data_IF_611211844939
#
_entry.id   IF_611211844939
#
_cell.length_a   1.000
_cell.length_b   1.000
_cell.length_c   1.000
_cell.angle_alpha   90.00
_cell.angle_beta   90.00
_cell.angle_gamma   90.00
#
_symmetry.space_group_name_H-M   'P 1'
#
loop_
_entity.id
_entity.type
_entity.pdbx_description
1 polymer ?
#
# COMPACT_ATOMS: atom_id res chain seq x y z
N UNK A 1 -11.82 26.51 15.20
CA UNK A 1 -11.59 27.24 14.23
C UNK A 1 -11.87 25.66 12.70
N UNK A 2 -13.40 25.56 12.80
CA UNK A 2 -13.42 24.29 11.40
C UNK A 2 -13.29 24.79 10.19
N UNK A 3 -12.40 24.12 9.82
CA UNK A 3 -11.79 24.03 8.56
C UNK A 3 -12.98 23.12 7.91
N UNK A 4 -14.34 24.14 6.94
CA UNK A 4 -15.21 23.21 5.95
C UNK A 4 -14.14 23.24 4.89
N UNK A 5 -13.92 21.59 4.44
CA UNK A 5 -13.74 21.16 3.51
C UNK A 5 -14.98 21.37 2.36
N UNK A 6 -15.17 22.36 2.00
CA UNK A 6 -16.40 22.25 0.37
C UNK A 6 -15.73 21.00 -0.34
N UNK A 7 -16.97 20.62 -0.70
CA UNK A 7 -17.22 19.68 -1.14
C UNK A 7 -17.60 19.46 -2.83
N UNK A 8 -15.91 20.49 -3.25
CA UNK A 8 -15.78 20.75 -4.78
C UNK A 8 -15.97 19.72 -5.61
N UNK A 9 -16.63 18.78 -6.08
CA UNK A 9 -16.84 17.66 -6.72
C UNK A 9 -15.57 18.03 -8.17
N UNK A 10 -15.02 17.10 -8.21
CA UNK A 10 -13.54 17.35 -9.17
C UNK A 10 -14.03 17.39 -10.72
N UNK A 11 -15.53 17.59 -11.03
CA UNK A 11 -16.49 17.73 -12.51
C UNK A 11 -15.85 18.84 -13.17
N UNK A 12 -15.39 20.01 -12.43
CA UNK A 12 -15.22 21.40 -12.62
C UNK A 12 -14.15 21.98 -13.05
N UNK A 13 -12.57 20.53 -12.71
CA UNK A 13 -11.41 21.14 -13.30
C UNK A 13 -10.90 20.78 -14.36
N UNK A 14 -10.36 22.22 -15.08
CA UNK A 14 -9.55 21.81 -16.48
C UNK A 14 -8.61 20.14 -16.18
N UNK A 15 -8.88 19.82 -18.04
CA UNK A 15 -8.37 18.21 -17.61
C UNK A 15 -6.55 18.29 -17.02
N UNK A 16 -6.23 17.62 -16.68
CA UNK A 16 -4.73 17.59 -15.68
C UNK A 16 -3.99 17.51 -17.18
N UNK A 17 -3.10 18.35 -17.14
CA UNK A 17 -1.72 18.40 -18.44
C UNK A 17 -1.21 17.00 -18.32
N UNK A 18 -0.18 16.76 -19.30
CA UNK A 18 0.85 15.35 -19.03
C UNK A 18 1.97 15.77 -18.12
N UNK A 19 2.16 16.84 -17.85
CA UNK A 19 2.98 17.57 -16.68
C UNK A 19 2.23 17.37 -15.31
N UNK A 20 1.06 17.95 -15.30
CA UNK A 20 0.77 17.74 -13.96
C UNK A 20 -0.20 16.11 -13.28
N UNK A 21 -0.07 15.53 -14.50
CA UNK A 21 -0.13 13.93 -14.32
C UNK A 21 1.24 13.44 -13.61
N UNK A 22 2.17 14.10 -14.00
CA UNK A 22 3.18 13.18 -13.72
C UNK A 22 3.64 13.50 -12.35
N UNK A 23 3.75 15.21 -12.28
CA UNK A 23 4.12 15.33 -10.89
C UNK A 23 2.88 14.90 -9.52
N UNK A 24 1.56 14.81 -10.40
CA UNK A 24 0.42 13.98 -9.26
C UNK A 24 1.24 12.62 -8.61
N UNK A 25 1.38 11.42 -9.92
CA UNK A 25 2.07 10.50 -9.36
C UNK A 25 2.96 10.32 -8.77
N UNK A 26 3.83 11.20 -9.11
CA UNK A 26 5.26 11.23 -8.15
C UNK A 26 4.72 11.48 -6.65
N UNK A 27 4.18 12.55 -6.64
CA UNK A 27 3.47 12.59 -5.28
C UNK A 27 3.00 11.58 -4.87
N UNK A 28 2.00 10.96 -4.72
CA UNK A 28 1.17 9.87 -4.26
C UNK A 28 2.28 8.88 -4.25
N UNK A 29 3.29 8.89 -5.11
CA UNK A 29 4.23 7.74 -4.83
C UNK A 29 5.59 8.08 -3.80
N UNK A 30 6.08 8.94 -3.74
CA UNK A 30 6.41 9.63 -2.44
C UNK A 30 5.97 9.48 -1.16
N UNK A 31 4.39 9.99 -1.03
CA UNK A 31 3.29 9.95 0.21
C UNK A 31 3.55 8.46 0.76
N UNK A 32 3.39 6.98 -0.44
CA UNK A 32 2.99 6.19 -0.60
C UNK A 32 4.07 5.58 0.13
N UNK A 33 5.38 5.59 -0.64
CA UNK A 33 6.87 5.03 0.17
C UNK A 33 7.19 5.68 1.49
N UNK A 34 6.54 6.71 2.07
CA UNK A 34 7.02 7.42 3.09
C UNK A 34 5.71 6.71 4.42
N UNK A 35 4.76 6.64 4.16
CA UNK A 35 3.70 6.17 4.89
C UNK A 35 4.46 4.51 5.78
N UNK A 36 4.50 3.58 3.99
CA UNK A 36 4.63 2.54 4.32
C UNK A 36 6.29 2.53 5.08
N UNK A 37 7.18 3.26 4.83
CA UNK A 37 8.61 3.19 6.31
C UNK A 37 8.20 3.28 7.64
N UNK A 38 7.43 4.72 7.65
CA UNK A 38 7.13 4.78 9.03
C UNK A 38 6.49 3.99 9.83
N UNK A 39 5.89 3.22 9.20
CA UNK A 39 4.55 2.16 9.53
C UNK A 39 5.51 0.83 10.15
N UNK A 40 6.45 0.37 9.25
CA UNK A 40 7.25 -0.96 9.48
C UNK A 40 8.50 -0.44 10.11
N UNK A 41 9.10 0.84 9.94
CA UNK A 41 9.90 1.25 11.27
C UNK A 41 9.05 1.15 12.49
N UNK A 42 8.08 1.32 12.99
CA UNK A 42 7.18 1.46 14.17
C UNK A 42 6.96 0.25 14.33
N UNK A 43 6.87 -0.92 13.36
CA UNK A 43 6.57 -1.93 13.89
C UNK A 43 7.81 -2.39 13.97
N UNK A 44 9.06 -2.55 13.52
CA UNK A 44 10.09 -2.98 14.30
C UNK A 44 10.58 -2.63 15.45
N UNK A 45 10.41 -1.00 15.98
CA UNK A 45 10.57 -0.35 17.61
C UNK A 45 9.44 -1.36 18.62
N UNK A 46 8.59 -1.22 17.98
CA UNK A 46 7.39 -3.11 18.52
C UNK A 46 7.83 -3.77 19.02
N UNK A 47 8.00 -4.82 17.66
CA UNK A 47 8.93 -6.27 17.95
C UNK A 47 10.17 -5.86 19.10
N UNK A 48 10.90 -5.19 19.12
CA UNK A 48 12.21 -4.72 20.28
C UNK A 48 11.53 -4.80 21.43
N UNK A 49 10.37 -3.90 21.95
CA UNK A 49 9.42 -3.99 22.92
C UNK A 49 8.30 -4.92 23.32
N UNK A 50 8.95 -6.16 22.95
CA UNK A 50 7.94 -7.34 22.88
C UNK A 50 5.90 -6.73 22.27
N UNK A 51 6.18 -6.12 21.96
CA UNK A 51 4.44 -5.40 21.66
C UNK A 51 3.84 -6.06 20.20
N UNK A 52 3.79 -7.19 20.04
CA UNK A 52 3.73 -8.19 19.05
C UNK A 52 2.13 -7.58 18.04
N UNK A 53 1.06 -7.89 18.94
CA UNK A 53 0.12 -6.72 18.56
C UNK A 53 0.07 -5.53 17.77
N UNK A 54 0.60 -4.89 18.49
CA UNK A 54 1.00 -3.67 17.64
C UNK A 54 1.57 -3.55 16.35
N UNK A 55 2.76 -4.14 16.74
CA UNK A 55 3.63 -4.81 15.22
C UNK A 55 2.69 -4.86 14.03
N UNK A 56 1.77 -5.88 14.76
CA UNK A 56 0.65 -6.21 13.54
C UNK A 56 0.00 -5.93 13.02
N UNK A 57 -1.12 -4.58 13.90
CA UNK A 57 -1.50 -3.47 13.34
C UNK A 57 -0.65 -2.48 12.03
N UNK A 58 0.15 -2.14 12.62
CA UNK A 58 1.48 -1.23 11.30
C UNK A 58 1.75 -1.90 10.44
N UNK A 59 1.99 -3.51 10.92
CA UNK A 59 2.10 -4.34 9.69
C UNK A 59 1.28 -4.32 8.46
N UNK A 60 -0.30 -4.40 9.09
CA UNK A 60 -1.39 -4.33 8.26
C UNK A 60 -1.52 -2.79 7.80
N UNK A 61 -1.55 -1.76 8.33
CA UNK A 61 -1.33 -0.57 8.09
C UNK A 61 -0.31 -0.12 6.82
N UNK A 62 1.07 -0.61 7.03
CA UNK A 62 1.56 -0.55 5.92
C UNK A 62 1.62 -1.40 4.58
N UNK A 63 1.24 -2.39 4.88
CA UNK A 63 0.61 -3.25 3.18
C UNK A 63 -0.83 -2.35 3.12
N UNK A 64 -1.96 -1.84 3.90
CA UNK A 64 -3.28 -1.34 3.08
C UNK A 64 -2.81 -0.21 2.37
N UNK A 65 -1.39 1.20 2.89
CA UNK A 65 -1.12 1.97 2.22
C UNK A 65 0.32 1.61 1.04
N UNK A 66 0.81 0.33 1.44
CA UNK A 66 1.23 -0.13 0.00
C UNK A 66 0.03 -0.31 -1.31
N UNK A 67 -0.83 -1.11 -0.95
CA UNK A 67 -1.82 -1.44 -1.72
C UNK A 67 -2.62 0.26 -2.70
N UNK A 68 -2.97 0.91 -1.64
CA UNK A 68 -4.21 2.10 -1.80
C UNK A 68 -3.34 3.12 -2.27
N UNK A 69 -1.70 3.29 -2.24
CA UNK A 69 -0.69 4.40 -3.04
C UNK A 69 -0.46 3.76 -4.22
N UNK A 70 -0.55 2.23 -4.72
CA UNK A 70 0.20 2.01 -5.88
C UNK A 70 -1.45 2.14 -6.83
N UNK A 71 -1.97 2.17 -6.13
CA UNK A 71 -3.61 2.25 -6.76
C UNK A 71 -3.36 3.75 -6.96
N UNK A 72 -3.72 5.08 -6.25
CA UNK A 72 -3.66 5.96 -6.58
C UNK A 72 -2.38 6.83 -7.38
N UNK A 73 -1.26 6.27 -7.36
CA UNK A 73 0.00 6.50 -8.42
C UNK A 73 -0.61 5.88 -9.88
N UNK A 74 -1.21 4.85 -10.03
CA UNK A 74 -1.90 4.04 -11.35
C UNK A 74 -2.55 5.03 -12.07
N UNK A 75 -4.03 5.26 -10.96
CA UNK A 75 -5.12 6.16 -10.92
C UNK A 75 -5.01 7.33 -11.07
N UNK A 76 -4.67 7.78 -10.24
CA UNK A 76 -4.70 9.60 -10.01
C UNK A 76 -5.47 9.67 -9.03
N UNK A 77 -6.31 8.86 -8.27
CA UNK A 77 -7.46 8.72 -7.30
C UNK A 77 -7.34 7.54 -6.04
N UNK A 78 -7.32 8.32 -4.79
CA UNK A 78 -7.35 8.07 -3.75
C UNK A 78 -8.40 6.89 -3.46
N UNK A 79 -8.21 5.58 -3.65
CA UNK A 79 -9.37 4.70 -3.23
C UNK A 79 -10.20 4.74 -2.23
N UNK A 80 -11.61 4.99 -2.64
CA UNK A 80 -12.49 5.69 -1.14
C UNK A 80 -12.18 3.52 -0.23
N UNK A 81 -12.12 2.66 -0.43
CA UNK A 81 -12.42 1.77 0.58
C UNK A 81 -10.90 1.79 0.87
N UNK A 82 -10.63 1.19 2.48
CA UNK A 82 -9.24 0.42 3.01
C UNK A 82 -9.30 -0.84 3.45
N UNK A 83 -10.46 -1.71 2.47
CA UNK A 83 -10.32 -3.15 2.45
C UNK A 83 -9.45 -3.56 1.81
N UNK A 84 -8.49 -4.40 2.53
CA UNK A 84 -6.95 -4.75 1.85
C UNK A 84 -6.96 -5.97 1.13
N UNK A 85 -8.28 -6.56 0.94
CA UNK A 85 -8.84 -7.85 0.66
C UNK A 85 -8.72 -7.06 -1.15
N UNK A 86 -9.63 -6.27 -1.66
CA UNK A 86 -10.00 -5.35 -2.29
C UNK A 86 -9.24 -4.63 -2.78
N UNK A 87 -7.92 -3.45 -2.22
CA UNK A 87 -7.01 -2.90 -2.71
C UNK A 87 -6.37 -4.18 -3.13
N UNK A 88 -5.33 -5.18 -2.79
CA UNK A 88 -5.09 -6.43 -3.25
C UNK A 88 -5.34 -6.65 -4.59
N UNK A 89 -6.62 -7.43 -4.62
CA UNK A 89 -7.20 -7.49 -5.90
C UNK A 89 -6.79 -6.56 -7.11
N UNK A 90 -6.96 -5.24 -6.85
CA UNK A 90 -7.12 -4.29 -7.65
C UNK A 90 -5.86 -3.89 -8.30
N UNK A 91 -4.68 -3.91 -7.15
CA UNK A 91 -3.47 -3.36 -7.47
C UNK A 91 -2.55 -5.01 -8.03
N UNK A 92 -2.74 -6.01 -8.03
CA UNK A 92 -2.37 -6.88 -8.14
C UNK A 92 -2.70 -7.36 -10.06
N UNK A 93 -4.28 -6.97 -10.31
CA UNK A 93 -4.52 -6.61 -11.53
C UNK A 93 -3.85 -5.38 -12.40
N UNK A 94 -2.99 -4.87 -11.93
CA UNK A 94 -2.12 -3.30 -12.29
C UNK A 94 -0.96 -4.53 -12.69
N UNK A 95 -0.52 -4.55 -11.79
CA UNK A 95 1.18 -5.04 -11.92
C UNK A 95 1.15 -6.45 -10.87
N UNK A 96 1.07 -7.67 -11.69
CA UNK A 96 1.24 -8.82 -11.33
C UNK A 96 2.63 -9.31 -10.43
N UNK A 97 3.11 -8.79 -10.57
CA UNK A 97 4.78 -8.62 -9.70
C UNK A 97 4.29 -8.61 -8.33
N UNK A 98 3.56 -8.06 -8.16
CA UNK A 98 3.30 -7.58 -6.29
C UNK A 98 2.37 -9.39 -5.88
N UNK A 99 2.28 -10.16 -6.81
CA UNK A 99 1.74 -11.56 -6.13
C UNK A 99 3.63 -12.09 -5.51
N UNK A 100 4.64 -11.56 -5.72
CA UNK A 100 5.80 -12.34 -5.19
C UNK A 100 5.80 -11.56 -3.67
N UNK A 101 5.26 -10.75 -3.50
CA UNK A 101 5.03 -10.37 -1.94
C UNK A 101 5.02 -11.95 -1.42
N UNK A 102 4.16 -12.36 -1.47
CA UNK A 102 3.90 -13.49 -0.75
C UNK A 102 4.36 -14.63 -0.94
N UNK A 103 4.64 -14.75 -2.11
CA UNK A 103 5.20 -16.31 -2.81
C UNK A 103 6.79 -17.26 -2.85
N UNK A 104 7.49 -16.08 -2.61
CA UNK A 104 8.61 -16.50 -2.83
C UNK A 104 9.31 -17.13 -1.99
N UNK A 105 9.23 -17.68 -1.04
CA UNK A 105 9.64 -18.01 0.24
C UNK A 105 8.42 -19.48 0.49
N UNK A 106 7.23 -19.53 0.89
CA UNK A 106 6.65 -20.20 1.20
C UNK A 106 4.80 -20.33 0.71
N UNK A 107 4.62 -21.25 0.41
CA UNK A 107 3.14 -21.58 0.08
C UNK A 107 1.94 -21.26 1.09
N UNK A 108 2.06 -21.04 2.45
CA UNK A 108 1.70 -20.60 3.22
C UNK A 108 1.38 -18.83 3.63
N UNK A 109 2.45 -18.19 2.81
CA UNK A 109 2.23 -16.93 2.77
C UNK A 109 0.43 -16.17 2.08
N UNK A 110 -0.27 -17.11 1.48
CA UNK A 110 -1.81 -16.48 1.28
C UNK A 110 -2.31 -16.89 2.48
N UNK A 111 -1.96 -17.87 3.24
CA UNK A 111 -3.05 -18.11 4.60
C UNK A 111 -2.33 -16.90 5.69
N UNK A 112 -1.15 -16.78 5.62
CA UNK A 112 -0.89 -15.82 6.74
C UNK A 112 -1.54 -14.64 6.49
N UNK A 113 -1.60 -14.02 4.71
CA UNK A 113 -2.29 -12.59 4.51
C UNK A 113 -3.77 -12.69 4.23
N UNK A 114 -4.12 -14.25 4.58
CA UNK A 114 -5.77 -14.82 4.74
C UNK A 114 -5.61 -14.23 6.71
N UNK A 115 -5.18 -13.93 7.65
CA UNK A 115 -5.51 -14.37 8.37
C UNK A 115 -5.12 -12.09 9.16
N UNK A 116 -4.64 -11.38 8.75
CA UNK A 116 -4.15 -9.94 8.37
C UNK A 116 -5.60 -9.64 8.48
N UNK A 117 -6.91 -10.05 7.89
CA UNK A 117 -8.19 -9.78 7.62
C UNK A 117 -8.64 -9.58 8.50
N UNK A 118 -8.65 -10.48 9.63
CA UNK A 118 -9.50 -10.98 10.96
C UNK A 118 -8.72 -9.79 11.96
N UNK A 119 -8.02 -9.67 12.07
CA UNK A 119 -7.11 -7.99 12.51
C UNK A 119 -7.51 -6.63 12.61
N UNK A 120 -8.09 -6.44 11.48
CA UNK A 120 -8.64 -5.08 11.24
C UNK A 120 -9.96 -5.23 11.53
N UNK A 121 -10.91 -6.01 11.34
CA UNK A 121 -12.38 -6.00 11.93
C UNK A 121 -12.45 -6.04 12.96
N UNK A 122 -11.30 -5.90 14.25
CA UNK A 122 -11.50 -5.82 15.66
C UNK A 122 -12.30 -6.83 16.02
N UNK A 123 -11.95 -8.00 15.53
CA UNK A 123 -12.99 -9.48 16.29
C UNK A 123 -12.47 -10.24 16.97
N UNK A 124 -10.73 -10.18 16.71
CA UNK A 124 -9.73 -10.89 17.50
C UNK A 124 -8.56 -9.84 17.54
N UNK A 125 -8.42 -10.92 19.08
CA UNK A 125 -6.63 -10.19 19.79
C UNK A 125 -5.64 -11.14 19.39
N UNK A 126 -4.87 -10.73 19.47
CA UNK A 126 -3.17 -11.80 19.20
C UNK A 126 -3.57 -13.34 19.74
N UNK A 127 -4.61 -13.40 21.47
CA UNK A 127 -4.65 -14.37 22.21
C UNK A 127 -5.83 -14.90 20.87
N UNK A 128 -6.40 -14.43 20.25
CA UNK A 128 -7.26 -14.98 19.68
C UNK A 128 -7.06 -15.72 17.87
N UNK A 129 -6.19 -14.61 17.83
CA UNK A 129 -5.81 -14.66 16.28
C UNK A 129 -4.98 -15.88 16.33
N UNK A 130 -5.12 -16.74 15.29
CA UNK A 130 -4.25 -17.69 14.46
C UNK A 130 -3.38 -17.43 14.27
N UNK A 131 -2.13 -16.16 14.43
CA UNK A 131 -0.74 -15.81 14.11
C UNK A 131 -0.20 -16.18 15.16
N UNK A 132 0.81 -17.11 15.25
CA UNK A 132 2.52 -17.07 16.32
C UNK A 132 3.07 -15.56 15.95
N UNK A 133 3.66 -15.32 16.61
CA UNK A 133 5.05 -14.36 16.99
C UNK A 133 5.89 -14.42 15.70
N UNK A 134 6.07 -15.98 15.52
CA UNK A 134 7.08 -16.39 14.08
C UNK A 134 6.10 -15.91 13.08
N UNK A 135 4.92 -16.19 12.54
CA UNK A 135 4.06 -15.60 11.78
C UNK A 135 4.17 -14.23 11.81
N UNK A 136 4.60 -13.20 12.53
CA UNK A 136 4.12 -12.14 12.75
C UNK A 136 5.50 -11.38 11.85
N UNK A 137 6.58 -12.15 12.46
CA UNK A 137 7.83 -11.65 11.77
C UNK A 137 7.78 -11.69 10.40
N UNK A 138 7.20 -13.36 9.85
CA UNK A 138 7.01 -13.81 8.50
C UNK A 138 6.46 -12.30 7.75
N UNK A 139 5.33 -12.04 8.20
CA UNK A 139 4.25 -11.33 7.65
C UNK A 139 4.84 -9.27 7.51
N UNK A 140 5.95 -9.07 8.46
CA UNK A 140 7.07 -7.94 8.06
C UNK A 140 8.04 -8.66 6.98
N UNK A 141 8.89 -9.20 6.57
CA UNK A 141 9.45 -9.33 6.08
C UNK A 141 8.47 -9.88 4.56
N UNK A 142 7.44 -10.24 4.56
CA UNK A 142 6.80 -10.12 3.00
C UNK A 142 5.73 -8.67 3.16
N UNK A 143 5.85 -8.20 3.79
CA UNK A 143 5.11 -6.45 3.74
C UNK A 143 6.76 -5.42 3.24
N UNK A 144 7.91 -6.06 3.74
CA UNK A 144 8.87 -5.28 3.00
C UNK A 144 9.59 -5.63 1.34
N UNK A 145 9.22 -6.89 1.33
CA UNK A 145 9.10 -7.28 -0.13
C UNK A 145 7.99 -6.78 -0.91
N UNK A 146 6.62 -6.28 -0.44
CA UNK A 146 5.67 -5.45 -1.02
C UNK A 146 6.22 -4.24 -1.27
N UNK A 147 6.78 -3.78 -0.19
CA UNK A 147 7.45 -2.66 -0.34
C UNK A 147 8.59 -2.04 -1.22
N UNK A 148 9.07 -2.74 -1.44
CA UNK A 148 10.15 -3.11 -2.52
C UNK A 148 9.91 -3.21 -3.98
N UNK A 149 8.46 -3.81 -3.88
CA UNK A 149 7.97 -4.31 -4.78
C UNK A 149 6.94 -2.94 -5.84
N UNK A 150 6.34 -2.63 -4.81
CA UNK A 150 5.49 -1.20 -4.96
C UNK A 150 6.05 -0.02 -5.22
N UNK A 151 7.93 0.28 -4.49
CA UNK A 151 8.40 1.12 -4.98
C UNK A 151 8.55 1.06 -6.55
N UNK A 152 9.42 -0.02 -7.05
CA UNK A 152 9.28 -0.42 -8.03
C UNK A 152 8.75 -0.43 -9.46
N UNK A 153 7.61 -0.64 -8.99
CA UNK A 153 6.36 -0.37 -10.13
C UNK A 153 5.96 1.05 -9.86
N UNK A 154 5.89 1.68 -8.93
CA UNK A 154 5.42 3.30 -9.09
C UNK A 154 6.42 3.74 -9.96
N UNK A 155 7.80 3.59 -9.48
CA UNK A 155 9.08 4.44 -10.12
C UNK A 155 9.12 3.58 -12.12
N UNK A 156 8.32 2.96 -11.75
CA UNK A 156 8.20 2.06 -13.55
C UNK A 156 6.87 3.06 -13.85
N UNK A 157 5.83 2.92 -13.24
CA UNK A 157 4.76 4.07 -13.98
C UNK A 157 5.23 5.58 -14.24
N UNK A 158 5.93 6.16 -13.33
CA UNK A 158 5.88 7.54 -13.58
C UNK A 158 6.69 7.72 -13.99
N UNK A 159 7.83 7.11 -14.98
CA UNK A 159 9.28 6.95 -15.59
C UNK A 159 8.20 6.57 -17.27
N UNK A 160 7.69 5.87 -17.00
CA UNK A 160 6.68 5.79 -18.69
C UNK A 160 5.76 6.87 -18.81
N UNK A 161 5.15 7.34 -17.68
CA UNK A 161 4.55 8.54 -17.83
C UNK A 161 5.13 9.89 -18.35
N UNK A 162 6.43 10.56 -17.54
CA UNK A 162 7.47 11.22 -18.30
C UNK A 162 7.70 11.58 -19.24
N UNK A 163 8.03 9.96 -20.09
CA UNK A 163 8.25 9.68 -21.38
C UNK A 163 6.99 9.79 -22.39
N UNK A 164 6.10 9.53 -21.95
CA UNK A 164 4.98 9.82 -22.91
C UNK A 164 4.46 11.01 -22.99
N UNK A 165 5.04 11.90 -21.59
CA UNK A 165 4.62 13.71 -21.43
C UNK A 165 5.76 14.47 -22.78
N UNK A 166 6.69 13.67 -23.33
CA UNK A 166 7.86 14.14 -23.81
C UNK A 166 7.43 13.94 -25.30
N UNK A 167 6.95 13.18 -25.74
CA UNK A 167 6.46 12.46 -27.06
C UNK A 167 5.52 13.35 -27.55
N UNK A 168 5.81 14.34 -28.60
CA UNK A 168 3.98 15.15 -28.80
C UNK A 168 3.73 13.68 -29.81
N UNK A 169 2.34 14.25 -29.48
CA UNK A 169 1.88 13.55 -30.42
C UNK A 169 1.75 13.62 -32.19
N UNK A 170 2.52 12.49 -32.62
CA UNK A 170 2.49 13.26 -33.86
C UNK A 170 0.93 12.92 -34.80
#
# INVERSE_FOLDING_TARGET
MVHELSGQRRSDLEPLTPGDVVELADSYRTSCILLMEESLESAEFCFFEERHHDALQLIHTAIVDAYAGLLAVYTLELPGTRSLVHLRSKAECLDKSLILAWSQQDPTGDLRFGSLKLVNEGTETIQDNALSIEEVYMLYDDAYALRRLVEASCARHCRDLRQASVRPRG
#
